data_IF_354997844272
#
_entry.id   IF_354997844272
#
_cell.length_a   1.000
_cell.length_b   1.000
_cell.length_c   1.000
_cell.angle_alpha   90.00
_cell.angle_beta   90.00
_cell.angle_gamma   90.00
#
_symmetry.space_group_name_H-M   'P 1'
#
loop_
_entity.id
_entity.type
_entity.pdbx_description
1 polymer ?
#
# COMPACT_ATOMS: atom_id res chain seq x y z
N UNK A 1 27.94 -18.21 15.37
CA UNK A 1 26.36 -16.71 15.45
C UNK A 1 25.70 -17.46 14.55
N UNK A 2 24.88 -18.22 15.50
CA UNK A 2 23.51 -18.58 14.65
C UNK A 2 22.22 -18.19 15.24
N UNK A 3 21.81 -16.84 13.95
CA UNK A 3 20.72 -16.31 13.98
C UNK A 3 19.26 -16.84 13.91
N UNK A 4 18.74 -17.55 14.76
CA UNK A 4 17.58 -18.59 15.20
C UNK A 4 16.50 -17.54 14.75
N UNK A 5 16.14 -17.22 13.52
CA UNK A 5 15.01 -16.72 12.76
C UNK A 5 13.86 -17.99 13.48
N UNK A 6 13.57 -17.94 14.65
CA UNK A 6 12.23 -18.41 14.93
C UNK A 6 10.84 -17.90 14.26
N UNK A 7 10.88 -18.72 13.46
CA UNK A 7 8.99 -18.38 12.99
C UNK A 7 7.85 -17.70 14.60
N UNK A 8 7.65 -16.51 14.78
CA UNK A 8 7.35 -15.57 15.62
C UNK A 8 5.53 -16.49 15.01
N UNK A 9 4.82 -17.41 16.08
CA UNK A 9 3.44 -17.78 15.36
C UNK A 9 2.55 -17.14 16.61
N UNK A 10 1.98 -16.33 16.32
CA UNK A 10 0.62 -15.06 17.20
C UNK A 10 -0.80 -16.00 17.06
N UNK A 11 -1.34 -16.49 17.91
CA UNK A 11 -2.31 -16.89 18.26
C UNK A 11 -3.67 -15.97 19.19
N UNK A 12 -4.65 -15.35 18.42
CA UNK A 12 -5.21 -14.68 19.69
C UNK A 12 -6.70 -15.21 20.01
N UNK A 13 -7.36 -15.62 20.72
CA UNK A 13 -8.21 -16.20 21.16
C UNK A 13 -9.32 -15.26 22.37
N UNK A 14 -10.30 -14.90 21.81
CA UNK A 14 -11.51 -14.45 22.11
C UNK A 14 -12.30 -15.37 23.03
N UNK A 15 -12.59 -15.08 24.13
CA UNK A 15 -13.54 -15.90 25.08
C UNK A 15 -14.44 -14.83 26.08
N UNK A 16 -15.74 -15.19 26.35
CA UNK A 16 -16.97 -14.98 27.28
C UNK A 16 -16.54 -15.83 28.16
N UNK A 17 -16.61 -15.58 29.40
CA UNK A 17 -16.69 -16.89 30.39
C UNK A 17 -17.82 -16.31 31.83
N UNK A 18 -18.89 -17.05 32.03
CA UNK A 18 -19.93 -16.83 33.13
C UNK A 18 -19.58 -17.69 34.01
N UNK A 19 -19.69 -17.00 35.70
CA UNK A 19 -19.67 -17.84 36.81
C UNK A 19 -20.94 -17.92 37.69
N UNK A 20 -21.41 -18.75 37.44
CA UNK A 20 -22.40 -18.49 38.89
C UNK A 20 -22.19 -19.17 39.91
N UNK A 21 -22.28 -18.31 41.16
CA UNK A 21 -21.74 -18.46 42.40
C UNK A 21 -22.79 -18.68 43.23
N UNK A 22 -23.34 -19.24 44.52
CA UNK A 22 -24.43 -19.30 44.79
C UNK A 22 -23.41 -19.38 45.85
N UNK A 23 -24.07 -18.21 47.39
CA UNK A 23 -23.48 -18.28 48.74
C UNK A 23 -24.66 -18.80 49.59
N UNK A 24 -24.02 -19.30 50.83
CA UNK A 24 -25.00 -19.63 51.88
C UNK A 24 -24.47 -19.29 53.03
N UNK A 25 -24.88 -18.16 54.23
CA UNK A 25 -24.14 -17.65 54.77
C UNK A 25 -22.27 -17.19 54.61
N UNK A 26 -22.30 -16.28 53.49
CA UNK A 26 -20.70 -16.24 53.22
C UNK A 26 -19.61 -16.88 52.22
N UNK A 27 -19.69 -18.50 52.18
CA UNK A 27 -19.35 -19.18 51.81
C UNK A 27 -19.77 -19.64 50.43
N UNK A 28 -18.76 -19.29 49.94
CA UNK A 28 -19.21 -20.59 48.39
C UNK A 28 -19.73 -21.25 48.36
N UNK A 29 -20.90 -21.76 48.25
CA UNK A 29 -21.46 -23.42 48.36
C UNK A 29 -21.68 -24.19 46.67
N UNK A 30 -21.62 -23.22 45.79
CA UNK A 30 -21.63 -23.92 44.66
C UNK A 30 -21.30 -22.92 43.38
N UNK A 31 -20.48 -23.28 42.56
CA UNK A 31 -20.10 -22.51 41.36
C UNK A 31 -20.12 -23.29 40.11
N UNK A 32 -20.81 -22.44 39.11
CA UNK A 32 -20.74 -23.27 37.55
C UNK A 32 -20.40 -22.22 36.49
N UNK A 33 -19.23 -22.69 36.05
CA UNK A 33 -18.90 -21.98 35.07
C UNK A 33 -18.77 -22.40 33.68
N UNK A 34 -19.22 -21.12 32.42
CA UNK A 34 -19.09 -21.99 31.00
C UNK A 34 -18.45 -21.09 30.46
N UNK A 35 -17.72 -21.33 29.50
CA UNK A 35 -16.88 -20.40 28.16
C UNK A 35 -17.15 -20.59 27.22
N UNK A 36 -17.49 -20.10 26.32
CA UNK A 36 -17.94 -20.02 25.04
C UNK A 36 -17.06 -19.38 24.44
N UNK A 37 -16.12 -19.43 23.26
CA UNK A 37 -15.18 -18.82 22.60
C UNK A 37 -15.61 -17.95 21.08
N UNK A 38 -15.35 -16.75 20.95
CA UNK A 38 -16.10 -15.93 20.29
C UNK A 38 -15.20 -15.43 18.93
N UNK A 39 -15.86 -15.72 17.64
CA UNK A 39 -15.08 -15.43 16.55
C UNK A 39 -14.47 -13.97 16.91
N UNK A 40 -13.66 -13.94 16.93
CA UNK A 40 -12.63 -11.88 16.50
C UNK A 40 -13.27 -11.75 14.82
N UNK A 41 -14.68 -10.84 15.26
CA UNK A 41 -14.73 -10.12 13.96
C UNK A 41 -14.26 -8.38 14.63
N UNK A 42 -13.29 -8.26 13.66
CA UNK A 42 -12.85 -6.95 13.84
C UNK A 42 -13.18 -6.22 12.00
N UNK A 43 -14.42 -5.10 12.12
CA UNK A 43 -14.48 -4.37 11.29
C UNK A 43 -13.47 -3.50 11.19
N UNK A 44 -12.64 -3.00 10.37
CA UNK A 44 -11.89 -1.93 10.27
C UNK A 44 -12.72 -0.74 10.67
N UNK A 45 -12.44 0.05 11.08
CA UNK A 45 -12.75 1.40 11.04
C UNK A 45 -12.65 2.02 9.90
N UNK A 46 -13.25 3.06 8.96
CA UNK A 46 -12.93 3.09 8.01
C UNK A 46 -11.81 4.48 8.53
N UNK A 47 -10.83 4.73 8.38
CA UNK A 47 -10.17 5.76 8.90
C UNK A 47 -10.33 6.90 7.65
N UNK A 48 -9.86 8.28 8.07
CA UNK A 48 -9.72 9.26 6.73
C UNK A 48 -8.27 8.97 5.82
N UNK A 49 -8.14 7.40 5.58
CA UNK A 49 -6.52 7.67 4.74
C UNK A 49 -6.69 8.20 3.45
N UNK A 50 -5.90 8.66 2.75
CA UNK A 50 -5.70 9.83 1.76
C UNK A 50 -6.13 8.72 0.49
N UNK A 51 -6.62 9.15 -0.31
CA UNK A 51 -6.88 8.44 -1.68
C UNK A 51 -6.12 8.73 -2.56
N UNK A 52 -4.76 9.65 -2.67
CA UNK A 52 -3.95 10.55 -3.57
C UNK A 52 -2.55 10.15 -2.82
N UNK A 53 -1.48 9.97 -3.90
CA UNK A 53 -0.10 10.11 -2.90
C UNK A 53 0.74 10.29 -4.47
N UNK A 54 1.28 11.42 -4.31
CA UNK A 54 2.11 12.67 -5.47
C UNK A 54 3.78 11.77 -4.72
N UNK A 55 4.93 11.83 -5.69
CA UNK A 55 5.86 11.62 -6.34
C UNK A 55 6.73 11.89 -6.70
N UNK A 56 7.95 13.10 -7.29
CA UNK A 56 8.44 13.32 -8.22
C UNK A 56 10.17 13.01 -8.54
N UNK A 57 10.15 12.89 -9.63
CA UNK A 57 11.78 13.02 -10.07
C UNK A 57 12.57 13.76 -10.81
N UNK A 58 13.62 14.44 -10.62
CA UNK A 58 13.98 15.31 -10.85
C UNK A 58 14.49 14.89 -12.79
N UNK A 59 14.78 16.29 -13.85
CA UNK A 59 15.05 15.99 -15.20
C UNK A 59 16.70 15.52 -14.70
N UNK A 60 17.26 15.92 -13.87
CA UNK A 60 18.76 15.32 -14.10
C UNK A 60 19.15 14.10 -13.85
N UNK A 61 17.96 13.32 -12.68
CA UNK A 61 18.15 12.24 -12.51
C UNK A 61 17.71 11.15 -13.58
N UNK A 62 16.51 11.48 -14.43
CA UNK A 62 16.04 10.31 -15.92
C UNK A 62 17.20 10.69 -16.99
N UNK A 63 18.27 12.27 -16.88
CA UNK A 63 18.98 12.13 -18.09
C UNK A 63 20.31 11.53 -17.73
N UNK A 64 20.87 10.91 -16.75
CA UNK A 64 21.75 10.36 -16.15
C UNK A 64 21.65 9.14 -17.31
N UNK A 65 21.72 8.86 -18.84
CA UNK A 65 22.23 8.00 -19.05
C UNK A 65 24.02 7.28 -18.38
N UNK A 66 24.19 6.01 -17.89
CA UNK A 66 25.38 5.63 -17.36
C UNK A 66 26.87 6.24 -17.82
N UNK A 67 27.09 7.71 -18.05
CA UNK A 67 28.78 8.43 -18.35
C UNK A 67 28.96 8.43 -17.07
N UNK A 68 29.94 8.01 -16.66
CA UNK A 68 30.93 8.50 -15.04
C UNK A 68 30.31 10.42 -15.07
N UNK A 69 30.29 10.67 -14.17
CA UNK A 69 30.40 11.84 -13.30
C UNK A 69 31.49 12.34 -14.15
N UNK A 70 31.06 13.88 -14.58
CA UNK A 70 32.28 14.74 -14.65
C UNK A 70 32.90 14.97 -14.31
N UNK A 71 34.54 14.56 -14.04
CA UNK A 71 35.27 15.18 -13.29
C UNK A 71 35.26 16.75 -12.53
N UNK A 72 34.81 16.39 -11.63
CA UNK A 72 35.23 17.63 -10.79
C UNK A 72 36.65 18.37 -11.28
N UNK A 73 36.94 19.48 -12.29
CA UNK A 73 37.89 20.15 -12.64
C UNK A 73 37.57 21.22 -11.88
N UNK A 74 38.63 21.63 -10.77
CA UNK A 74 38.71 22.32 -9.74
C UNK A 74 38.57 23.83 -9.99
N UNK A 75 38.31 24.46 -8.98
CA UNK A 75 38.22 26.27 -8.94
C UNK A 75 37.41 26.93 -9.38
N UNK A 76 36.30 27.19 -8.75
CA UNK A 76 36.18 28.92 -8.43
C UNK A 76 34.79 28.76 -7.74
N UNK A 77 35.12 30.20 -6.32
CA UNK A 77 35.01 31.06 -5.87
C UNK A 77 33.12 30.95 -5.14
N UNK A 78 33.22 30.85 -3.90
CA UNK A 78 32.20 31.44 -3.35
C UNK A 78 31.26 32.14 -4.42
N UNK A 79 30.17 31.75 -4.52
CA UNK A 79 28.64 32.11 -5.05
C UNK A 79 27.55 31.50 -4.30
N UNK A 80 27.06 32.20 -3.32
CA UNK A 80 25.80 31.27 -2.53
C UNK A 80 24.96 31.48 -3.71
N UNK A 81 24.86 30.71 -4.54
CA UNK A 81 24.03 30.47 -5.96
C UNK A 81 22.67 29.78 -5.27
N UNK A 82 21.54 30.41 -5.73
CA UNK A 82 20.28 29.56 -5.75
C UNK A 82 20.44 28.32 -6.11
N UNK A 83 19.74 27.05 -5.51
CA UNK A 83 19.96 26.02 -6.37
C UNK A 83 19.27 26.07 -7.80
N UNK A 84 20.13 25.60 -8.48
CA UNK A 84 19.98 25.35 -9.89
C UNK A 84 18.44 24.95 -10.40
N UNK A 85 17.66 25.90 -10.98
CA UNK A 85 16.69 24.44 -11.19
C UNK A 85 16.23 23.67 -12.37
N UNK A 86 15.82 22.63 -11.56
CA UNK A 86 15.72 21.52 -12.47
C UNK A 86 14.12 20.69 -12.27
N UNK A 87 13.58 20.70 -13.32
CA UNK A 87 12.54 20.60 -13.76
C UNK A 87 11.82 19.33 -13.16
N UNK A 88 10.80 18.89 -12.69
CA UNK A 88 10.54 17.53 -11.95
C UNK A 88 9.08 17.09 -12.55
N UNK A 89 9.20 15.55 -13.07
CA UNK A 89 8.28 14.66 -13.63
C UNK A 89 7.09 14.43 -12.52
N UNK A 90 6.87 14.48 -12.24
CA UNK A 90 5.51 14.00 -10.76
C UNK A 90 4.69 12.96 -11.19
N UNK A 91 4.59 11.68 -10.24
CA UNK A 91 3.51 10.53 -10.68
C UNK A 91 2.53 10.46 -9.40
N UNK A 92 1.35 10.91 -9.45
CA UNK A 92 0.26 10.51 -8.75
C UNK A 92 -0.32 9.30 -8.52
N UNK A 93 -0.40 8.53 -8.00
CA UNK A 93 -1.47 7.49 -7.66
C UNK A 93 -3.07 7.83 -6.93
N UNK A 94 -3.88 7.42 -7.44
CA UNK A 94 -5.56 8.04 -7.19
C UNK A 94 -6.35 6.59 -6.74
N UNK A 95 -6.64 6.48 -5.75
CA UNK A 95 -7.61 5.37 -5.22
C UNK A 95 -9.13 6.07 -5.29
N UNK A 96 -10.12 4.82 -5.38
CA UNK A 96 -11.45 5.69 -4.87
C UNK A 96 -11.35 6.09 -2.90
N UNK A 97 -12.38 7.04 -3.20
CA UNK A 97 -12.45 7.35 -1.62
C UNK A 97 -13.54 6.08 -1.37
N UNK A 98 -13.16 5.79 0.27
CA UNK A 98 -12.28 5.29 0.85
C UNK A 98 -11.53 4.55 -0.24
N UNK A 99 -10.16 4.69 0.22
CA UNK A 99 -8.92 3.48 -0.39
C UNK A 99 -9.24 2.39 0.56
N UNK A 100 -10.30 1.35 -0.11
CA UNK A 100 -10.53 0.21 0.98
C UNK A 100 -10.43 -1.05 -0.92
N UNK A 101 -9.51 -1.75 -0.85
CA UNK A 101 -9.67 -3.17 -1.54
C UNK A 101 -10.70 -4.15 -1.39
N UNK A 102 -11.78 -4.89 -1.50
CA UNK A 102 -12.77 -6.10 -1.16
C UNK A 102 -11.55 -6.78 -2.01
N UNK A 103 -11.59 -8.03 -1.07
CA UNK A 103 -10.84 -9.50 -1.31
C UNK A 103 -11.92 -9.78 -2.53
N UNK A 104 -11.59 -10.33 -3.67
CA UNK A 104 -11.60 -11.11 -4.57
C UNK A 104 -12.36 -9.77 -5.45
N UNK A 105 -12.41 -8.57 -5.10
CA UNK A 105 -13.12 -7.68 -6.10
C UNK A 105 -11.58 -6.79 -6.56
N UNK A 106 -11.64 -6.38 -8.04
CA UNK A 106 -11.11 -5.46 -8.37
C UNK A 106 -11.47 -4.09 -8.17
N UNK A 107 -10.27 -3.37 -7.08
CA UNK A 107 -10.17 -1.97 -7.17
C UNK A 107 -9.65 -1.18 -8.11
N UNK A 108 -10.39 -0.03 -8.77
CA UNK A 108 -9.37 0.75 -9.52
C UNK A 108 -8.26 1.53 -8.88
N UNK A 109 -7.07 1.42 -9.82
CA UNK A 109 -6.09 2.47 -9.49
C UNK A 109 -6.15 3.86 -10.76
N UNK A 110 -5.83 4.71 -10.89
CA UNK A 110 -5.60 5.91 -11.45
C UNK A 110 -4.09 6.23 -11.26
N UNK A 111 -3.23 5.98 -12.15
CA UNK A 111 -1.76 6.55 -12.33
C UNK A 111 -2.23 7.88 -13.52
N UNK A 112 -1.21 8.99 -12.53
CA UNK A 112 -1.23 10.36 -13.37
C UNK A 112 0.12 10.44 -13.88
N UNK A 113 0.54 10.87 -14.59
CA UNK A 113 1.65 11.94 -14.86
C UNK A 113 2.28 13.19 -15.46
N UNK A 114 2.46 14.00 -14.36
CA UNK A 114 2.98 15.36 -14.60
C UNK A 114 3.84 15.87 -15.24
N UNK A 115 4.27 15.63 -16.05
CA UNK A 115 5.13 16.20 -17.34
C UNK A 115 5.51 17.65 -17.60
N UNK A 116 6.47 18.29 -16.96
CA UNK A 116 6.94 20.38 -17.24
C UNK A 116 6.93 19.84 -18.42
N UNK A 117 6.65 21.11 -19.32
CA UNK A 117 7.48 21.85 -21.21
C UNK A 117 8.49 21.64 -20.94
N UNK A 118 9.01 22.03 -19.97
CA UNK A 118 10.46 21.89 -20.40
C UNK A 118 11.22 20.54 -20.48
N UNK A 119 10.56 19.53 -19.30
CA UNK A 119 11.40 18.06 -20.00
C UNK A 119 10.53 17.46 -20.97
N UNK A 120 9.33 17.60 -21.71
CA UNK A 120 8.80 17.39 -23.07
C UNK A 120 9.52 18.19 -23.82
N UNK A 121 10.04 18.86 -23.92
CA UNK A 121 10.76 19.97 -25.12
C UNK A 121 12.21 19.20 -25.48
N UNK A 122 12.88 18.53 -24.04
CA UNK A 122 14.45 18.30 -23.77
C UNK A 122 14.52 16.80 -24.68
N UNK A 123 13.25 15.70 -24.18
CA UNK A 123 13.18 14.53 -23.61
C UNK A 123 11.82 14.04 -24.04
N UNK A 124 12.32 12.41 -24.82
CA UNK A 124 11.61 11.46 -24.93
C UNK A 124 11.45 11.16 -23.82
N UNK A 125 10.34 11.03 -22.87
CA UNK A 125 10.35 10.15 -21.68
C UNK A 125 9.07 8.73 -22.27
N UNK A 126 9.42 7.87 -21.86
CA UNK A 126 8.68 6.50 -21.81
C UNK A 126 8.19 6.07 -20.40
N UNK A 127 7.01 5.37 -20.19
CA UNK A 127 6.91 4.18 -19.10
C UNK A 127 7.28 3.07 -19.38
N UNK A 128 7.95 2.57 -18.98
CA UNK A 128 8.71 0.88 -19.33
C UNK A 128 8.00 -0.30 -18.29
N UNK A 129 7.76 0.30 -17.41
CA UNK A 129 6.99 -0.65 -16.36
C UNK A 129 6.27 -0.02 -15.45
N UNK A 130 5.07 -0.33 -14.95
CA UNK A 130 4.03 -0.32 -14.14
C UNK A 130 3.71 -1.61 -13.14
N UNK A 131 4.27 -1.55 -11.86
CA UNK A 131 4.08 -2.89 -11.05
C UNK A 131 3.22 -2.29 -9.78
N UNK A 132 1.97 -3.39 -9.60
CA UNK A 132 1.49 -2.72 -8.29
C UNK A 132 1.45 -3.79 -7.44
N UNK A 133 2.05 -4.03 -6.13
CA UNK A 133 2.23 -4.42 -4.67
C UNK A 133 1.45 -4.35 -3.63
N UNK A 134 1.35 -5.05 -3.07
CA UNK A 134 0.45 -4.87 -1.46
C UNK A 134 1.67 -5.37 -0.65
N UNK A 135 1.87 -4.25 0.31
CA UNK A 135 2.64 -4.74 1.31
C UNK A 135 1.80 -4.98 2.34
N UNK A 136 2.17 -5.91 3.24
CA UNK A 136 1.11 -6.41 4.17
C UNK A 136 2.39 -6.21 5.69
N UNK A 137 1.80 -5.29 6.58
CA UNK A 137 3.00 -5.37 7.76
C UNK A 137 2.15 -5.89 9.00
N UNK A 138 2.19 -7.30 9.66
CA UNK A 138 1.66 -7.87 10.69
C UNK A 138 2.83 -7.29 11.83
N UNK A 139 2.32 -6.87 12.56
CA UNK A 139 2.67 -6.46 13.76
C UNK A 139 1.52 -6.76 15.19
N UNK A 140 2.26 -7.37 16.23
CA UNK A 140 1.83 -7.97 17.02
C UNK A 140 2.83 -7.67 18.80
N UNK A 141 1.60 -7.44 20.07
CA UNK A 141 2.36 -7.16 20.98
C UNK A 141 2.30 -8.20 21.98
N UNK A 142 3.13 -9.30 22.19
CA UNK A 142 3.76 -10.74 22.91
C UNK A 142 3.43 -9.76 24.38
N UNK A 143 4.06 -8.82 24.75
CA UNK A 143 4.76 -8.66 25.92
C UNK A 143 4.60 -6.75 25.82
N UNK A 144 5.55 -6.24 25.78
CA UNK A 144 5.64 -4.82 25.99
C UNK A 144 5.90 -4.30 24.46
N UNK A 145 6.51 -5.08 24.10
CA UNK A 145 7.21 -4.33 22.50
C UNK A 145 6.97 -5.00 21.32
N UNK A 146 5.79 -4.45 20.18
CA UNK A 146 5.77 -4.21 19.19
C UNK A 146 6.44 -5.29 18.37
N UNK A 147 6.20 -6.28 17.90
CA UNK A 147 7.34 -7.06 16.79
C UNK A 147 6.32 -7.20 15.35
N UNK A 148 6.88 -6.54 14.13
CA UNK A 148 6.16 -5.95 12.75
C UNK A 148 6.93 -7.34 11.78
N UNK A 149 6.65 -8.09 11.21
CA UNK A 149 6.43 -9.18 10.09
C UNK A 149 6.08 -7.91 9.13
N UNK A 150 7.13 -7.84 7.50
CA UNK A 150 6.69 -7.17 6.48
C UNK A 150 6.57 -8.54 5.57
N UNK A 151 5.47 -8.42 4.51
CA UNK A 151 5.02 -8.86 3.39
C UNK A 151 4.58 -8.14 2.05
N UNK A 152 5.62 -9.18 1.53
CA UNK A 152 5.60 -7.92 -0.17
C UNK A 152 4.89 -8.75 -0.76
N UNK A 153 3.33 -8.71 -1.28
CA UNK A 153 2.32 -9.35 -2.02
C UNK A 153 2.40 -8.82 -3.31
N UNK A 154 2.59 -9.38 -4.89
CA UNK A 154 2.36 -8.67 -5.89
C UNK A 154 1.30 -9.05 -6.33
N UNK A 155 1.10 -8.15 -6.68
CA UNK A 155 -0.07 -7.89 -7.48
C UNK A 155 0.03 -7.79 -9.09
N UNK A 156 0.03 -7.27 -9.49
CA UNK A 156 -0.04 -6.82 -11.64
C UNK A 156 1.56 -6.21 -11.76
N UNK A 157 2.15 -6.48 -12.76
CA UNK A 157 3.16 -5.71 -13.32
C UNK A 157 2.94 -5.79 -14.82
N UNK A 158 2.84 -4.47 -15.41
CA UNK A 158 2.84 -4.42 -16.90
C UNK A 158 4.05 -3.63 -17.19
N UNK A 159 4.99 -4.41 -18.28
CA UNK A 159 5.98 -3.92 -18.78
C UNK A 159 5.41 -3.33 -20.76
N UNK A 160 6.38 -2.29 -20.94
CA UNK A 160 6.26 -1.84 -22.32
C UNK A 160 7.43 -0.32 -22.86
N UNK A 161 6.87 -0.12 -23.59
CA UNK A 161 7.31 1.13 -23.87
C UNK A 161 6.37 2.51 -24.83
N UNK A 162 5.62 2.96 -23.43
CA UNK A 162 4.72 3.91 -23.94
C UNK A 162 4.90 5.41 -23.57
N UNK A 163 4.82 5.98 -24.63
CA UNK A 163 5.38 7.52 -24.78
C UNK A 163 4.07 8.25 -23.99
N UNK A 164 5.29 9.51 -22.97
CA UNK A 164 4.36 10.44 -22.46
C UNK A 164 4.54 11.84 -23.61
N UNK A 165 2.79 11.91 -24.37
CA UNK A 165 3.02 12.87 -25.35
C UNK A 165 1.84 14.03 -24.69
N UNK A 166 1.59 14.03 -23.76
CA UNK A 166 1.35 15.29 -22.87
C UNK A 166 1.38 15.64 -21.31
N UNK A 167 1.43 16.82 -20.85
CA UNK A 167 1.89 17.21 -19.53
C UNK A 167 1.48 16.33 -18.69
N UNK A 168 0.12 16.03 -18.82
CA UNK A 168 -0.87 15.68 -18.14
C UNK A 168 -1.57 14.21 -18.86
N UNK A 169 -0.41 13.06 -18.79
CA UNK A 169 -0.83 11.75 -19.03
C UNK A 169 -1.34 10.85 -17.58
N UNK A 170 -2.85 10.68 -18.37
CA UNK A 170 -2.83 9.82 -17.87
C UNK A 170 -3.17 7.66 -18.35
N UNK A 171 -2.31 7.17 -17.61
CA UNK A 171 -2.13 5.70 -18.02
C UNK A 171 -3.58 5.14 -18.05
N UNK A 172 -3.84 5.03 -19.35
CA UNK A 172 -4.77 3.69 -19.22
C UNK A 172 -4.63 2.40 -19.29
N UNK A 173 -4.54 1.95 -17.99
CA UNK A 173 -4.19 0.57 -17.16
C UNK A 173 -5.19 -0.35 -18.15
N UNK A 174 -6.23 -0.20 -17.97
CA UNK A 174 -7.19 -1.48 -18.85
C UNK A 174 -7.41 -2.13 -17.41
N UNK A 175 -8.23 -3.52 -17.42
CA UNK A 175 -8.12 -4.33 -16.30
C UNK A 175 -7.10 -4.27 -15.64
N UNK A 176 -5.79 -3.73 -16.09
CA UNK A 176 -4.52 -4.10 -14.92
C UNK A 176 -4.70 -2.64 -13.81
N UNK A 177 -5.50 -1.91 -14.19
CA UNK A 177 -6.43 -0.75 -13.38
C UNK A 177 -6.88 -1.52 -12.72
N UNK A 178 -7.34 -2.91 -12.49
CA UNK A 178 -7.88 -3.23 -10.90
C UNK A 178 -7.12 -4.06 -10.46
N UNK A 179 -6.74 -3.55 -9.25
CA UNK A 179 -6.12 -4.52 -8.32
C UNK A 179 -6.66 -4.87 -7.13
N UNK A 180 -6.60 -6.25 -7.21
CA UNK A 180 -7.71 -7.58 -6.47
C UNK A 180 -6.45 -8.35 -5.64
N UNK A 181 -6.72 -7.90 -3.97
CA UNK A 181 -5.83 -8.71 -3.36
C UNK A 181 -6.61 -10.42 -3.30
N UNK A 182 -6.06 -11.24 -3.80
CA UNK A 182 -6.11 -12.27 -3.65
C UNK A 182 -6.06 -13.11 -2.31
N UNK A 183 -5.00 -12.91 -1.59
CA UNK A 183 -4.43 -14.20 -0.48
C UNK A 183 -4.33 -13.06 0.74
N UNK A 184 -4.75 -12.20 0.51
CA UNK A 184 -5.10 -11.07 1.77
C UNK A 184 -6.06 -11.45 2.91
N UNK A 185 -5.65 -11.40 3.82
CA UNK A 185 -6.56 -11.22 5.28
C UNK A 185 -7.00 -9.71 5.35
N UNK A 186 -8.43 -9.68 6.00
CA UNK A 186 -8.84 -8.13 6.16
C UNK A 186 -7.45 -7.64 7.01
N UNK A 187 -7.60 -6.09 6.99
CA UNK A 187 -7.02 -4.70 7.76
C UNK A 187 -8.06 -5.61 9.22
N UNK A 188 -6.71 -5.14 10.60
CA UNK A 188 -7.24 -5.51 11.38
C UNK A 188 -6.11 -4.49 12.52
N UNK A 189 -6.92 -3.87 13.77
CA UNK A 189 -6.26 -3.19 14.32
C UNK A 189 -6.87 -3.17 15.93
N UNK A 190 -6.01 -4.44 17.05
CA UNK A 190 -6.55 -4.58 17.99
C UNK A 190 -5.33 -4.19 19.11
N UNK A 191 -5.81 -4.02 20.25
CA UNK A 191 -4.11 -4.09 21.21
C UNK A 191 -3.14 -5.14 21.24
N UNK A 192 -3.51 -5.71 20.81
CA UNK A 192 -2.33 -7.18 20.54
C UNK A 192 -1.67 -7.22 19.09
N UNK A 193 -2.32 -7.00 18.38
CA UNK A 193 -2.52 -7.47 16.86
C UNK A 193 -3.00 -6.55 15.84
N UNK A 194 -2.40 -6.36 14.88
CA UNK A 194 -2.20 -5.45 14.03
C UNK A 194 -1.93 -5.63 12.31
N UNK A 195 -2.50 -5.97 11.60
CA UNK A 195 -2.48 -6.14 10.69
C UNK A 195 -3.03 -4.90 8.90
N UNK A 196 -1.86 -4.25 8.63
CA UNK A 196 -2.07 -3.03 8.11
C UNK A 196 -1.55 -3.21 6.48
N UNK A 197 -1.87 -2.46 5.37
CA UNK A 197 -1.39 -2.98 4.06
C UNK A 197 -1.53 -1.40 3.46
N UNK A 198 -0.42 -1.29 2.50
CA UNK A 198 -0.03 -0.22 1.89
C UNK A 198 0.48 -0.62 0.61
N UNK A 199 -0.58 0.13 -0.64
CA UNK A 199 -0.61 -0.32 -1.89
C UNK A 199 0.60 0.63 -2.49
N UNK A 200 1.61 0.14 -2.65
CA UNK A 200 2.69 0.71 -3.80
C UNK A 200 2.84 0.38 -5.44
N UNK A 201 2.97 1.47 -5.66
CA UNK A 201 2.70 1.39 -7.28
C UNK A 201 4.49 1.87 -7.45
N UNK A 202 5.13 1.24 -8.24
CA UNK A 202 6.54 1.50 -9.19
C UNK A 202 6.70 1.49 -10.23
N UNK A 203 6.68 2.78 -10.29
CA UNK A 203 7.04 2.91 -12.02
C UNK A 203 7.97 3.43 -13.05
N UNK A 204 8.44 2.39 -13.67
CA UNK A 204 9.63 2.51 -14.51
C UNK A 204 9.72 3.52 -15.99
N UNK A 205 10.54 4.54 -15.74
CA UNK A 205 10.42 5.79 -16.70
C UNK A 205 11.78 5.68 -17.64
N UNK A 206 11.98 6.03 -18.60
CA UNK A 206 13.49 6.13 -19.39
C UNK A 206 13.60 7.21 -20.22
N UNK A 207 14.47 7.79 -20.45
CA UNK A 207 14.70 8.76 -21.45
C UNK A 207 14.77 7.99 -22.64
N UNK A 208 14.35 7.86 -23.89
CA UNK A 208 14.56 7.29 -25.00
C UNK A 208 14.24 5.88 -24.65
N UNK A 209 14.07 5.06 -25.87
CA UNK A 209 13.75 3.87 -25.76
C UNK A 209 15.10 2.81 -25.21
N UNK A 210 16.56 3.36 -25.36
CA UNK A 210 17.84 2.71 -24.81
C UNK A 210 18.34 3.39 -23.56
N UNK A 211 17.40 4.44 -23.47
CA UNK A 211 18.00 4.69 -22.07
C UNK A 211 17.51 4.05 -21.04
N UNK A 212 18.46 4.50 -19.66
CA UNK A 212 18.11 3.73 -18.47
C UNK A 212 17.54 3.40 -17.57
N UNK A 213 16.49 2.68 -16.95
CA UNK A 213 15.40 2.89 -16.30
C UNK A 213 15.16 2.87 -15.26
N UNK A 214 14.88 4.25 -14.32
CA UNK A 214 14.38 5.35 -13.49
C UNK A 214 13.50 4.75 -12.97
N UNK A 215 13.26 4.43 -11.58
CA UNK A 215 12.38 3.63 -10.69
C UNK A 215 11.50 4.96 -9.97
N UNK A 216 10.32 5.08 -9.98
CA UNK A 216 9.62 6.19 -9.16
C UNK A 216 8.45 5.01 -8.18
N UNK A 217 8.43 5.60 -6.72
CA UNK A 217 7.86 4.41 -6.41
C UNK A 217 6.85 5.26 -5.40
N UNK A 218 5.60 5.73 -5.27
CA UNK A 218 4.81 5.77 -4.39
C UNK A 218 3.40 4.88 -3.95
N UNK A 219 3.49 5.34 -2.36
CA UNK A 219 2.88 4.18 -1.43
C UNK A 219 1.77 5.24 -0.89
N UNK A 220 0.35 4.46 -0.72
CA UNK A 220 -0.38 4.56 -0.26
C UNK A 220 -1.24 3.63 1.04
N UNK A 221 -1.57 4.03 1.69
CA UNK A 221 -2.20 3.30 3.23
C UNK A 221 -3.62 2.78 2.67
N UNK A 222 -4.21 1.24 2.43
CA UNK A 222 -5.08 1.05 2.21
C UNK A 222 -5.73 0.24 3.41
N UNK A 223 -7.13 0.18 3.38
CA UNK A 223 -8.29 -0.83 4.11
C UNK A 223 -8.21 -2.19 3.19
N UNK A 224 -7.34 -3.34 3.48
CA UNK A 224 -8.63 -4.66 2.92
C UNK A 224 -9.84 -5.08 3.86
N UNK A 225 -10.59 -5.25 3.24
CA UNK A 225 -12.17 -5.69 3.84
C UNK A 225 -12.51 -7.25 2.93
N UNK A 226 -13.18 -7.95 4.05
CA UNK A 226 -14.02 -9.13 3.01
C UNK A 226 -15.08 -8.50 2.54
N UNK A 227 -15.67 -9.40 1.36
CA UNK A 227 -16.67 -8.98 0.64
C UNK A 227 -18.11 -8.65 2.06
N UNK A 228 -19.11 -7.64 1.07
CA UNK A 228 -20.00 -7.32 1.97
C UNK A 228 -20.94 -8.97 2.07
N UNK A 229 -21.46 -9.51 3.19
CA UNK A 229 -22.50 -10.79 3.43
C UNK A 229 -23.36 -10.84 2.13
N UNK A 230 -23.92 -11.39 1.21
CA UNK A 230 -24.95 -11.38 0.43
C UNK A 230 -26.12 -10.65 0.79
N UNK A 231 -26.94 -9.96 0.73
CA UNK A 231 -28.29 -9.86 1.47
C UNK A 231 -28.97 -10.35 0.36
N UNK A 232 -30.10 -11.19 0.87
CA UNK A 232 -31.00 -11.68 0.31
C UNK A 232 -32.10 -10.74 0.05
N UNK A 233 -32.41 -10.70 -1.64
CA UNK A 233 -33.12 -9.37 -2.02
C UNK A 233 -34.49 -9.85 -1.43
N UNK A 234 -35.21 -9.45 -0.46
CA UNK A 234 -36.51 -9.43 0.25
C UNK A 234 -37.44 -9.54 -1.32
N UNK A 235 -37.89 -10.52 -2.06
CA UNK A 235 -38.83 -10.13 -3.05
C UNK A 235 -40.00 -9.96 -2.48
N UNK A 236 -40.80 -8.42 -3.08
CA UNK A 236 -41.48 -8.31 -2.70
C UNK A 236 -42.36 -8.98 -3.68
N UNK A 237 -43.16 -9.73 -3.05
CA UNK A 237 -44.98 -10.60 -3.09
C UNK A 237 -45.36 -9.21 -2.71
N UNK A 238 -45.50 -8.39 -3.88
CA UNK A 238 -46.61 -7.53 -4.56
C UNK A 238 -47.98 -8.63 -4.88
N UNK A 239 -48.78 -8.96 -3.97
CA UNK A 239 -50.17 -9.38 -3.73
C UNK A 239 -51.01 -8.53 -4.98
#
# INVERSE_FOLDING_TARGET
MTVHNGKLRVKSRYSLSATVERRVVGRVTRSNRVKREIPFICNPVIQNLPSLCAVAISADKLSRSGKLAPRESAESNYEESLPVYSPSLQMEIILPQPPVLILGRGTPVKLVLHTPREIMQSATIYVRSVKLQLKATISALPRSTWHSVTDIRLGNTISGAVPIKSEHFQLELGAWGMFMPMQSRPSLNSCLLKVAYCLEVVTGLSNGLEGPIQYLTASLDVLVMDPPPPYEAVVANVL
#
